data_IF_625104234751
#
_entry.id   IF_625104234751
#
_cell.length_a   1.000
_cell.length_b   1.000
_cell.length_c   1.000
_cell.angle_alpha   90.00
_cell.angle_beta   90.00
_cell.angle_gamma   90.00
#
_symmetry.space_group_name_H-M   'P 1'
#
loop_
_entity.id
_entity.type
_entity.pdbx_description
1 polymer ?
#
# COMPACT_ATOMS: atom_id res chain seq x y z
N UNK A 1 1.31 7.92 -9.15
CA UNK A 1 2.21 8.46 -8.68
C UNK A 1 2.14 9.85 -8.36
N UNK A 2 3.22 10.41 -7.03
CA UNK A 2 3.21 11.23 -6.22
C UNK A 2 4.19 12.03 -5.87
N UNK A 3 4.94 13.07 -5.71
CA UNK A 3 6.26 13.64 -5.63
C UNK A 3 6.64 12.83 -4.12
N UNK A 4 7.66 12.56 -3.43
CA UNK A 4 8.85 12.51 -2.07
C UNK A 4 8.21 13.55 -1.12
N UNK A 5 7.97 12.70 0.04
CA UNK A 5 7.88 13.99 1.28
C UNK A 5 6.68 14.52 1.32
N UNK A 6 5.51 13.98 0.62
CA UNK A 6 3.61 14.51 0.35
C UNK A 6 3.21 14.35 1.41
N UNK A 7 3.64 13.92 2.58
CA UNK A 7 2.96 13.48 3.67
C UNK A 7 2.22 12.10 3.39
N UNK A 8 1.18 11.89 4.17
CA UNK A 8 0.03 10.68 4.06
C UNK A 8 -0.62 10.71 2.66
N UNK A 9 -1.05 9.67 2.08
CA UNK A 9 -1.42 9.26 0.84
C UNK A 9 -2.28 8.52 0.95
N UNK A 10 -3.33 8.95 0.19
CA UNK A 10 -5.19 7.95 0.40
C UNK A 10 -5.58 8.09 -0.99
N UNK A 11 -5.62 6.75 -1.47
CA UNK A 11 -6.57 6.56 -2.70
C UNK A 11 -7.52 5.39 -2.91
N UNK A 12 -8.87 5.72 -3.17
CA UNK A 12 -9.70 5.15 -2.89
C UNK A 12 -9.73 4.74 -4.12
N UNK A 13 -10.81 3.03 -4.11
CA UNK A 13 -10.91 2.70 -5.32
C UNK A 13 -9.63 1.70 -5.83
N UNK A 14 -8.50 1.23 -5.02
CA UNK A 14 -7.57 0.92 -5.52
C UNK A 14 -8.08 -0.85 -5.69
N UNK A 15 -8.53 -1.22 -4.46
CA UNK A 15 -9.77 -2.66 -4.81
C UNK A 15 -10.89 -2.25 -4.72
N UNK A 16 -11.91 -3.19 -5.72
CA UNK A 16 -13.47 -2.56 -6.15
C UNK A 16 -13.92 -3.95 -6.33
N UNK A 17 -15.50 -4.43 -6.34
CA UNK A 17 -15.97 -5.64 -6.14
C UNK A 17 -15.73 -6.54 -5.18
N UNK A 18 -15.12 -5.76 -4.08
CA UNK A 18 -14.20 -6.98 -2.95
C UNK A 18 -15.86 -7.61 -2.07
N UNK A 19 -15.97 -9.01 -2.12
CA UNK A 19 -16.83 -9.66 -1.36
C UNK A 19 -16.45 -11.18 -0.47
N UNK A 20 -17.23 -11.12 0.50
CA UNK A 20 -16.78 -12.00 1.00
C UNK A 20 -17.20 -14.12 0.40
N UNK A 21 -18.11 -13.61 -0.23
CA UNK A 21 -18.56 -15.08 -1.37
C UNK A 21 -20.46 -14.73 -1.43
N UNK A 22 -20.61 -15.87 -2.18
CA UNK A 22 -21.97 -15.91 -3.30
C UNK A 22 -23.33 -15.98 -1.80
N UNK A 23 -22.98 -16.58 -0.85
CA UNK A 23 -23.61 -16.96 0.27
C UNK A 23 -24.45 -15.89 1.49
N UNK A 24 -25.70 -15.35 1.76
CA UNK A 24 -25.56 -14.70 3.18
C UNK A 24 -24.88 -15.64 4.30
N UNK A 25 -24.66 -16.88 3.94
CA UNK A 25 -23.97 -17.58 5.53
C UNK A 25 -22.82 -16.99 5.78
N UNK A 26 -22.11 -16.15 4.91
CA UNK A 26 -20.83 -15.18 5.10
C UNK A 26 -20.54 -14.39 5.74
N UNK A 27 -21.82 -13.24 6.17
CA UNK A 27 -22.09 -12.25 6.67
C UNK A 27 -20.76 -12.21 8.09
N UNK A 28 -20.12 -13.34 8.52
CA UNK A 28 -19.76 -13.54 9.76
C UNK A 28 -17.98 -13.23 9.26
N UNK A 29 -17.75 -13.61 8.25
CA UNK A 29 -16.09 -13.89 7.59
C UNK A 29 -15.90 -12.07 7.39
N UNK A 30 -14.12 -12.08 8.56
CA UNK A 30 -13.68 -10.78 7.61
C UNK A 30 -12.63 -11.18 6.61
N UNK A 31 -12.44 -9.83 6.38
CA UNK A 31 -11.88 -9.56 4.88
C UNK A 31 -10.69 -9.15 5.51
N UNK A 32 -9.42 -8.99 5.00
CA UNK A 32 -8.44 -8.53 4.75
C UNK A 32 -7.07 -8.59 3.92
N UNK A 33 -6.58 -7.48 3.79
CA UNK A 33 -5.55 -6.86 2.52
C UNK A 33 -4.37 -7.35 2.87
N UNK A 34 -3.33 -7.94 2.08
CA UNK A 34 -2.01 -8.03 2.75
C UNK A 34 -1.51 -7.40 1.42
N UNK A 35 -0.53 -6.49 1.26
CA UNK A 35 0.18 -5.51 0.19
C UNK A 35 1.82 -6.30 0.59
N UNK A 36 2.40 -6.91 -0.55
CA UNK A 36 3.40 -7.72 -1.13
C UNK A 36 4.40 -7.00 -1.77
N UNK A 37 5.41 -7.09 -1.32
CA UNK A 37 6.34 -6.09 -1.97
C UNK A 37 6.99 -7.35 -3.31
N UNK A 38 6.95 -6.81 -4.70
CA UNK A 38 6.77 -7.58 -5.52
C UNK A 38 8.29 -7.00 -6.12
N UNK A 39 8.57 -5.79 -6.61
CA UNK A 39 9.93 -5.20 -6.80
C UNK A 39 10.25 -4.07 -6.36
N UNK A 40 11.53 -3.45 -6.46
CA UNK A 40 11.71 -2.31 -5.92
C UNK A 40 12.37 -1.45 -4.53
N UNK A 41 12.08 -0.37 -3.98
CA UNK A 41 12.65 -0.31 -2.98
C UNK A 41 12.03 0.22 -1.44
N UNK A 42 11.51 -0.33 -0.34
CA UNK A 42 10.79 -0.12 0.46
C UNK A 42 11.37 1.17 1.20
N UNK A 43 12.66 1.97 1.22
CA UNK A 43 13.26 3.56 1.93
C UNK A 43 12.24 4.01 1.07
N UNK A 44 11.50 4.00 0.06
CA UNK A 44 10.44 4.86 -0.48
C UNK A 44 9.18 5.44 0.55
N UNK A 45 9.06 4.80 1.43
CA UNK A 45 8.04 4.75 2.43
C UNK A 45 8.95 5.01 3.72
N UNK A 46 8.11 6.15 4.34
CA UNK A 46 8.41 6.48 6.03
C UNK A 46 8.43 5.15 6.52
N UNK A 47 8.95 5.35 7.69
CA UNK A 47 9.23 3.85 8.98
C UNK A 47 7.72 3.34 9.28
N UNK A 48 7.01 4.43 9.40
CA UNK A 48 5.65 3.94 9.62
C UNK A 48 4.34 4.52 8.65
N UNK A 49 4.79 4.94 7.23
CA UNK A 49 4.18 4.89 6.66
C UNK A 49 4.13 4.30 5.32
N UNK A 50 4.19 2.48 5.77
CA UNK A 50 3.88 1.90 4.77
C UNK A 50 2.79 1.33 4.03
N UNK A 51 2.69 1.13 2.81
CA UNK A 51 1.28 0.61 2.15
C UNK A 51 0.26 0.01 2.95
N UNK A 52 -0.63 0.33 3.22
CA UNK A 52 -1.72 -0.39 3.85
C UNK A 52 -3.09 -0.44 3.08
N UNK A 53 -3.51 -1.45 3.32
CA UNK A 53 -5.67 -1.34 2.23
C UNK A 53 -6.20 -1.68 3.21
N UNK A 54 -7.10 -0.76 3.59
CA UNK A 54 -8.46 -0.75 4.40
C UNK A 54 -9.35 -1.85 3.61
N UNK A 55 -10.06 -2.53 4.67
CA UNK A 55 -12.15 -3.31 3.73
C UNK A 55 -12.66 -3.02 2.39
N UNK A 56 -11.98 -1.64 2.52
CA UNK A 56 -13.19 -0.76 1.57
C UNK A 56 -12.39 -0.66 0.50
N UNK A 57 -11.12 -1.22 0.51
CA UNK A 57 -10.10 -1.28 -0.68
C UNK A 57 -9.42 0.35 -0.68
N UNK A 58 -9.05 1.10 -0.06
CA UNK A 58 -8.72 2.32 0.32
C UNK A 58 -6.59 1.88 0.21
N UNK A 59 -5.91 2.16 -0.30
CA UNK A 59 -4.85 2.31 -0.01
C UNK A 59 -4.25 3.32 0.51
N UNK A 60 -3.65 3.28 1.59
CA UNK A 60 -3.34 4.71 2.00
C UNK A 60 -1.27 4.36 2.55
N UNK A 61 -0.44 5.34 2.46
CA UNK A 61 1.01 4.94 2.74
C UNK A 61 1.21 6.82 2.62
N UNK A 62 2.49 6.85 3.42
CA UNK A 62 3.53 8.17 3.13
C UNK A 62 4.80 7.82 2.74
N UNK A 63 5.09 9.04 1.67
CA UNK A 63 6.39 8.99 1.21
C UNK A 63 7.51 9.30 2.00
N UNK A 64 8.99 8.47 2.16
CA UNK A 64 9.88 9.71 2.68
C UNK A 64 9.80 10.71 2.00
N UNK A 65 10.94 11.67 2.45
CA UNK A 65 12.01 12.57 1.81
C UNK A 65 13.21 12.46 1.00
N UNK A 66 13.66 13.03 0.18
CA UNK A 66 15.00 12.63 -0.28
C UNK A 66 15.01 11.41 -0.93
N UNK A 67 13.69 10.63 -1.47
CA UNK A 67 13.55 9.29 -1.94
C UNK A 67 12.95 9.03 -3.23
N UNK A 68 13.25 9.04 -4.32
CA UNK A 68 12.49 8.72 -5.41
C UNK A 68 12.73 7.30 -6.19
N UNK A 69 11.60 7.07 -7.13
CA UNK A 69 11.88 5.85 -8.04
C UNK A 69 10.68 5.42 -8.03
N UNK A 70 11.00 3.86 -8.17
CA UNK A 70 9.58 2.96 -8.48
C UNK A 70 10.09 1.80 -7.57
N UNK A 71 8.43 1.43 -7.09
CA UNK A 71 7.70 0.27 -6.96
C UNK A 71 6.84 -0.26 -6.77
N UNK A 72 6.73 -1.84 -7.46
CA UNK A 72 5.76 -2.47 -6.92
C UNK A 72 4.88 -3.58 -6.08
N UNK A 73 3.76 -3.34 -5.82
CA UNK A 73 3.26 -4.30 -4.90
C UNK A 73 2.46 -5.51 -5.53
N UNK A 74 2.05 -6.70 -4.89
CA UNK A 74 1.08 -7.27 -5.24
C UNK A 74 0.20 -6.84 -4.03
N UNK A 75 -1.13 -7.11 -3.97
CA UNK A 75 -2.19 -7.31 -3.60
C UNK A 75 -3.03 -8.43 -2.99
N UNK A 76 -3.01 -9.46 -1.93
CA UNK A 76 -3.91 -10.40 -1.55
C UNK A 76 -5.06 -10.19 -0.80
N UNK A 77 -6.16 -10.48 -1.32
CA UNK A 77 -6.97 -10.97 0.17
C UNK A 77 -7.01 -11.74 0.58
N UNK A 78 -7.21 -11.47 1.24
CA UNK A 78 -8.18 -12.93 2.85
C UNK A 78 -9.32 -13.23 3.07
N UNK A 79 -10.10 -14.18 3.12
CA UNK A 79 -11.01 -14.19 4.26
C UNK A 79 -10.60 -15.36 5.15
N UNK A 80 -11.72 -15.20 6.90
CA UNK A 80 -11.33 -16.10 7.61
C UNK A 80 -12.46 -17.24 7.32
N UNK A 81 -13.15 -17.44 6.23
CA UNK A 81 -14.39 -18.31 5.69
C UNK A 81 -13.79 -19.60 6.27
N UNK A 82 -12.54 -20.13 5.18
CA UNK A 82 -12.34 -21.35 5.09
C UNK A 82 -11.98 -22.37 5.97
N UNK A 83 -11.75 -21.94 7.62
CA UNK A 83 -11.38 -22.75 8.48
C UNK A 83 -9.91 -23.04 8.60
N UNK A 84 -9.44 -24.23 8.38
CA UNK A 84 -8.07 -24.83 8.55
C UNK A 84 -7.25 -24.04 7.37
N UNK A 85 -7.80 -23.65 6.71
CA UNK A 85 -7.25 -23.66 4.87
C UNK A 85 -8.37 -21.71 4.01
N UNK A 86 -7.70 -20.92 5.35
CA UNK A 86 -8.06 -19.85 4.55
C UNK A 86 -7.72 -19.52 3.22
N UNK A 87 -8.90 -18.94 2.93
CA UNK A 87 -8.50 -18.43 1.31
C UNK A 87 -8.29 -17.33 0.95
N UNK A 88 -6.98 -17.19 0.03
CA UNK A 88 -6.27 -16.63 -0.61
C UNK A 88 -6.24 -16.53 -1.79
N UNK A 89 -6.74 -15.03 -2.44
CA UNK A 89 -6.76 -14.75 -3.92
C UNK A 89 -5.72 -13.47 -3.58
N UNK A 90 -5.02 -13.89 -5.28
CA UNK A 90 -3.91 -12.70 -5.66
C UNK A 90 -4.58 -11.84 -6.43
N UNK A 91 -5.03 -10.96 -6.46
CA UNK A 91 -6.37 -10.17 -7.05
C UNK A 91 -6.01 -9.23 -7.70
N UNK A 92 -4.44 -8.56 -7.80
CA UNK A 92 -3.46 -7.69 -8.72
C UNK A 92 -2.33 -7.22 -7.91
N UNK A 93 -1.91 -6.40 -8.87
CA UNK A 93 -0.24 -5.38 -9.02
C UNK A 93 -0.88 -3.62 -9.28
N UNK A 94 0.06 -3.13 -7.91
CA UNK A 94 -0.14 -1.84 -8.44
C UNK A 94 1.28 -1.08 -8.48
N UNK A 95 1.49 0.01 -9.04
CA UNK A 95 2.92 0.90 -9.07
C UNK A 95 2.61 1.79 -8.36
N UNK A 96 4.02 2.88 -7.51
CA UNK A 96 4.14 3.53 -6.98
C UNK A 96 5.47 4.57 -7.82
N UNK A 97 5.35 5.59 -8.35
CA UNK A 97 6.43 6.29 -8.51
C UNK A 97 5.91 7.65 -7.97
N UNK A 98 7.22 7.60 -7.09
CA UNK A 98 7.66 8.54 -6.60
C UNK A 98 8.59 9.92 -7.45
N UNK A 99 8.36 10.75 -7.59
CA UNK A 99 9.06 12.14 -8.05
C UNK A 99 9.93 12.90 -7.35
N UNK A 100 11.19 13.34 -7.34
CA UNK A 100 11.89 14.08 -6.81
C UNK A 100 11.10 15.42 -6.88
N UNK A 101 12.00 16.20 -5.30
CA UNK A 101 11.35 17.37 -5.25
C UNK A 101 12.50 17.96 -5.51
N UNK A 102 13.05 19.27 -6.11
CA UNK A 102 13.90 19.98 -5.90
C UNK A 102 14.48 20.82 -4.44
N UNK A 103 15.22 20.36 -4.04
CA UNK A 103 16.00 21.00 -2.58
C UNK A 103 17.49 22.00 -2.94
N UNK A 104 17.12 23.39 -2.03
CA UNK A 104 17.88 24.31 -1.85
C UNK A 104 19.27 23.57 -1.28
N UNK A 105 20.39 24.42 -1.90
CA UNK A 105 22.05 24.58 -1.40
C UNK A 105 21.73 25.33 -0.09
N UNK A 106 22.34 23.79 1.12
CA UNK A 106 22.29 24.92 2.34
C UNK A 106 23.84 24.47 2.99
N UNK A 107 24.40 24.79 3.72
CA UNK A 107 25.68 25.15 4.64
C UNK A 107 25.50 25.25 5.72
N UNK A 108 26.51 25.13 6.83
CA UNK A 108 26.26 25.92 7.89
C UNK A 108 28.01 25.49 8.46
N UNK A 109 28.67 26.82 8.71
CA UNK A 109 29.96 27.45 9.31
C UNK A 109 30.15 26.78 10.84
N UNK A 110 30.79 25.32 10.80
CA UNK A 110 31.16 24.91 12.12
C UNK A 110 32.27 25.72 12.68
N UNK A 111 32.34 25.90 13.95
CA UNK A 111 33.57 26.60 14.86
C UNK A 111 34.14 26.10 15.31
#
# INVERSE_FOLDING_TARGET
TAVEGAGALSFAGVAVDIRKGESADEDWQDLSFEIVLRSGNMTLFAPDGFPQMDAAGTLTFTLAAYQNGNVSFDVVLRDNGGGANDTFAIEGAFNVSVEPVNDAPSFSVGL
#
